data_IF_872205204302
#
_entry.id   IF_872205204302
#
_cell.length_a   1.000
_cell.length_b   1.000
_cell.length_c   1.000
_cell.angle_alpha   90.00
_cell.angle_beta   90.00
_cell.angle_gamma   90.00
#
_symmetry.space_group_name_H-M   'P 1'
#
loop_
_entity.id
_entity.type
_entity.pdbx_description
1 polymer ?
#
# COMPACT_ATOMS: atom_id res chain seq x y z
N UNK A 1 11.83 0.91 8.49
CA UNK A 1 11.90 0.13 9.33
C UNK A 1 10.72 0.32 10.25
N UNK A 2 10.02 1.25 9.88
CA UNK A 2 8.43 1.14 10.58
C UNK A 2 7.53 0.43 10.65
N UNK A 3 7.00 -0.50 9.15
CA UNK A 3 6.63 -1.80 8.66
C UNK A 3 6.44 -2.80 9.84
N UNK A 4 8.44 -2.62 9.79
CA UNK A 4 8.42 -4.29 10.95
C UNK A 4 7.97 -4.07 12.13
N UNK A 5 8.01 -2.61 12.61
CA UNK A 5 7.77 -2.45 14.02
C UNK A 5 6.24 -2.17 13.92
N UNK A 6 5.60 -1.68 13.02
CA UNK A 6 3.92 -1.49 13.00
C UNK A 6 3.64 -3.28 13.19
N UNK A 7 4.33 -4.03 12.08
CA UNK A 7 3.71 -5.45 12.29
C UNK A 7 3.89 -6.43 13.62
N UNK A 8 4.82 -6.00 13.99
CA UNK A 8 5.65 -6.60 14.99
C UNK A 8 5.02 -6.30 16.50
N UNK A 9 4.34 -4.76 16.55
CA UNK A 9 2.83 -4.47 17.61
C UNK A 9 1.75 -5.14 17.55
N UNK A 10 1.56 -5.19 15.79
CA UNK A 10 0.19 -5.21 16.03
C UNK A 10 0.20 -7.03 16.09
N UNK A 11 1.49 -7.84 15.92
CA UNK A 11 1.49 -9.39 16.60
C UNK A 11 1.45 -9.38 17.75
N UNK A 12 2.16 -8.26 18.17
CA UNK A 12 2.64 -8.54 20.18
C UNK A 12 0.76 -7.82 20.42
N UNK A 13 -0.21 -6.91 19.79
CA UNK A 13 -1.01 -6.85 20.09
C UNK A 13 -2.47 -8.09 19.98
N UNK A 14 -2.69 -8.95 19.00
CA UNK A 14 -3.10 -10.01 18.33
C UNK A 14 -2.60 -11.29 18.95
N UNK A 15 -3.20 -12.31 19.64
CA UNK A 15 -2.63 -12.96 20.39
C UNK A 15 -3.96 -14.42 20.00
N UNK A 16 -3.18 -15.55 19.65
CA UNK A 16 -4.64 -16.39 19.77
C UNK A 16 -4.62 -17.14 21.59
N UNK A 17 -3.42 -16.92 22.21
CA UNK A 17 -3.37 -17.37 23.62
C UNK A 17 -3.38 -16.09 24.51
N UNK A 18 -4.16 -16.40 25.51
CA UNK A 18 -4.28 -15.16 26.48
C UNK A 18 -3.49 -14.41 27.63
N UNK A 19 -2.62 -13.67 27.38
CA UNK A 19 -1.39 -13.35 28.38
C UNK A 19 -2.09 -12.07 28.78
N UNK A 20 -1.46 -11.29 29.71
CA UNK A 20 -0.84 -10.01 30.44
C UNK A 20 0.47 -9.43 29.66
N UNK A 21 -0.07 -8.43 28.95
CA UNK A 21 1.29 -7.42 28.82
C UNK A 21 1.54 -6.37 29.60
N UNK A 22 2.42 -5.71 30.25
CA UNK A 22 2.51 -4.51 30.25
C UNK A 22 3.30 -3.71 29.44
N UNK A 23 2.48 -2.52 28.97
CA UNK A 23 3.51 -1.38 27.83
C UNK A 23 4.15 -0.37 28.59
N UNK A 24 5.19 0.27 27.98
CA UNK A 24 5.16 1.09 28.75
C UNK A 24 4.94 2.37 27.75
N UNK A 25 3.89 3.41 28.53
CA UNK A 25 3.21 4.22 27.10
C UNK A 25 3.91 5.58 27.63
N UNK A 26 3.87 6.85 26.58
CA UNK A 26 4.45 8.02 26.57
C UNK A 26 3.07 8.68 26.25
N UNK A 27 2.40 9.92 27.10
CA UNK A 27 1.64 10.57 26.71
C UNK A 27 1.94 11.43 25.88
N UNK A 28 1.06 12.74 25.69
CA UNK A 28 1.26 13.96 24.95
C UNK A 28 2.35 15.28 25.54
N UNK A 29 2.07 14.77 27.24
CA UNK A 29 2.81 15.41 27.81
C UNK A 29 3.80 15.35 28.35
N UNK A 30 4.29 13.80 27.71
CA UNK A 30 5.99 13.29 28.10
C UNK A 30 6.01 12.36 29.15
N UNK A 31 4.98 12.14 30.07
CA UNK A 31 4.84 11.52 30.82
C UNK A 31 4.71 9.90 30.55
N UNK A 32 5.52 9.18 31.23
CA UNK A 32 5.01 7.67 30.99
C UNK A 32 4.21 7.13 31.84
N UNK A 33 3.63 6.27 31.48
CA UNK A 33 2.97 5.31 32.61
C UNK A 33 2.94 3.56 31.53
N UNK A 34 2.39 2.80 32.84
CA UNK A 34 2.50 1.49 32.52
C UNK A 34 0.96 1.25 32.24
N UNK A 35 0.36 0.60 31.25
CA UNK A 35 -0.46 0.22 30.75
C UNK A 35 -0.75 -1.58 30.57
N UNK A 36 -1.39 -1.95 31.59
CA UNK A 36 -2.04 -3.26 31.90
C UNK A 36 -2.92 -3.64 30.72
N UNK A 37 -2.64 -4.72 29.70
CA UNK A 37 -3.91 -5.00 28.94
C UNK A 37 -3.53 -6.87 29.09
N UNK A 38 -4.92 -6.45 29.43
CA UNK A 38 -5.66 -8.41 29.48
C UNK A 38 -6.03 -8.72 28.45
N UNK A 39 -5.31 -9.73 27.56
CA UNK A 39 -6.19 -10.26 26.16
C UNK A 39 -7.07 -11.40 27.19
N UNK A 40 -8.36 -10.74 26.64
CA UNK A 40 -9.28 -12.13 26.58
C UNK A 40 -9.75 -12.19 25.38
N UNK A 41 -10.06 -13.31 25.09
CA UNK A 41 -9.67 -14.06 23.35
C UNK A 41 -10.68 -12.83 22.81
N UNK A 42 -9.53 -12.83 21.40
CA UNK A 42 -9.84 -12.31 19.82
C UNK A 42 -11.53 -12.19 19.70
N UNK A 43 -12.13 -13.52 19.74
CA UNK A 43 -13.12 -13.55 19.53
C UNK A 43 -14.45 -12.45 19.82
N UNK A 44 -14.12 -12.04 21.20
CA UNK A 44 -15.01 -10.69 22.27
C UNK A 44 -14.26 -9.70 21.84
N UNK A 45 -13.23 -9.62 20.81
CA UNK A 45 -12.91 -8.10 20.60
C UNK A 45 -13.13 -7.62 19.50
N UNK A 46 -13.63 -8.29 18.30
CA UNK A 46 -13.98 -7.91 17.31
C UNK A 46 -15.98 -7.48 17.59
N UNK A 47 -16.08 -5.82 17.89
CA UNK A 47 -16.58 -5.10 17.63
C UNK A 47 -16.68 -5.13 16.40
N UNK A 48 -17.99 -4.72 15.89
CA UNK A 48 -17.84 -4.56 14.47
C UNK A 48 -17.16 -3.40 14.11
N UNK A 49 -15.98 -3.56 13.44
CA UNK A 49 -14.94 -2.54 12.51
C UNK A 49 -15.90 -3.14 11.27
N UNK A 50 -16.75 -2.00 10.94
CA UNK A 50 -17.52 -1.99 9.78
C UNK A 50 -16.51 -2.30 8.91
N UNK A 51 -16.76 -3.35 8.42
CA UNK A 51 -16.09 -3.82 7.04
C UNK A 51 -15.35 -3.47 6.33
N UNK A 52 -14.18 -2.68 6.67
CA UNK A 52 -13.34 -1.79 5.86
C UNK A 52 -13.72 -2.24 4.11
N UNK A 53 -14.24 -1.36 3.41
CA UNK A 53 -14.16 -1.49 1.88
C UNK A 53 -12.82 -1.67 1.33
N UNK A 54 -12.62 -3.27 0.05
CA UNK A 54 -11.77 -3.19 -0.16
C UNK A 54 -11.42 -2.00 -1.35
N UNK A 55 -12.30 -1.07 -1.78
CA UNK A 55 -12.36 -0.07 -2.84
C UNK A 55 -13.25 0.81 -2.69
N UNK A 56 -13.23 2.23 -2.10
CA UNK A 56 -14.11 3.49 -1.15
C UNK A 56 -13.88 4.48 -2.63
N UNK A 57 -14.57 5.28 -2.97
CA UNK A 57 -14.54 6.44 -3.28
C UNK A 57 -15.74 7.49 -2.68
N UNK A 58 -15.25 8.92 -3.14
CA UNK A 58 -16.01 10.02 -2.67
C UNK A 58 -15.13 11.29 -4.06
N UNK A 59 -16.06 12.11 -4.34
CA UNK A 59 -16.01 13.58 -4.03
C UNK A 59 -15.53 14.31 -2.65
N UNK A 60 -14.28 14.58 -2.91
CA UNK A 60 -13.85 15.31 -1.62
C UNK A 60 -14.25 17.04 -1.78
N UNK A 61 -14.43 17.77 -3.43
CA UNK A 61 -14.91 18.87 -3.55
C UNK A 61 -15.34 18.40 -5.40
N UNK A 62 -15.67 19.71 -5.89
CA UNK A 62 -15.93 19.67 -7.72
C UNK A 62 -14.48 18.93 -8.14
N UNK A 63 -13.44 19.13 -8.29
CA UNK A 63 -12.51 18.89 -8.62
C UNK A 63 -11.68 18.44 -8.04
N UNK A 64 -11.93 17.43 -6.41
CA UNK A 64 -10.92 16.51 -6.40
C UNK A 64 -11.78 14.89 -6.12
N UNK A 65 -11.27 14.12 -6.65
CA UNK A 65 -11.97 12.54 -6.39
C UNK A 65 -10.97 12.09 -5.53
N UNK A 66 -11.27 11.38 -4.52
CA UNK A 66 -11.02 10.54 -3.80
C UNK A 66 -10.89 9.03 -3.85
N UNK A 67 -10.18 8.02 -4.18
CA UNK A 67 -10.30 6.56 -4.42
C UNK A 67 -9.21 5.84 -3.63
N UNK A 68 -9.64 5.42 -2.66
CA UNK A 68 -9.18 4.32 -1.61
C UNK A 68 -9.17 2.62 -2.10
N UNK A 69 -8.09 2.35 -1.81
CA UNK A 69 -7.71 0.70 -2.74
C UNK A 69 -6.93 0.33 -1.59
N UNK A 70 -7.58 -0.78 -0.75
CA UNK A 70 -7.00 -1.72 0.52
C UNK A 70 -6.01 -2.59 0.32
N UNK A 71 -6.21 -3.14 -1.00
CA UNK A 71 -6.00 -4.76 -1.50
C UNK A 71 -5.40 -4.91 -3.39
N UNK A 72 -4.64 -5.56 -3.64
CA UNK A 72 -4.68 -5.95 -4.90
C UNK A 72 -4.20 -7.36 -4.73
N UNK A 73 -5.82 -8.19 -4.18
CA UNK A 73 -5.83 -9.20 -3.70
C UNK A 73 -6.68 -10.48 -4.67
N UNK A 74 -6.50 -10.79 -6.12
CA UNK A 74 -7.17 -11.70 -7.26
C UNK A 74 -8.14 -12.51 -6.12
N UNK A 75 -7.76 -12.70 -4.82
CA UNK A 75 -8.86 -14.02 -4.41
C UNK A 75 -10.42 -12.65 -3.30
N UNK A 76 -10.29 -11.43 -4.00
CA UNK A 76 -11.60 -10.64 -3.46
C UNK A 76 -12.61 -11.05 -4.44
N UNK A 77 -13.80 -11.45 -4.05
CA UNK A 77 -14.98 -11.52 -4.80
C UNK A 77 -16.25 -10.87 -4.07
N UNK A 78 -16.79 -9.52 -4.24
CA UNK A 78 -17.95 -9.59 -3.79
C UNK A 78 -18.86 -9.41 -4.64
N UNK A 79 -20.00 -10.18 -4.82
CA UNK A 79 -21.20 -9.96 -5.60
C UNK A 79 -20.78 -10.43 -6.75
N UNK A 80 -19.70 -11.44 -6.82
CA UNK A 80 -19.38 -11.71 -8.51
C UNK A 80 -18.26 -10.36 -9.38
N UNK A 81 -18.02 -9.23 -8.53
CA UNK A 81 -16.98 -8.56 -8.86
C UNK A 81 -15.86 -9.46 -8.18
N UNK A 82 -14.37 -8.34 -8.91
CA UNK A 82 -13.44 -8.82 -8.30
C UNK A 82 -13.07 -6.85 -8.21
N UNK A 83 -11.72 -7.25 -7.23
CA UNK A 83 -10.92 -5.83 -7.57
C UNK A 83 -10.70 -4.63 -8.53
N UNK A 84 -10.69 -5.46 -9.82
CA UNK A 84 -10.88 -4.55 -10.72
C UNK A 84 -11.73 -3.87 -11.34
N UNK A 85 -12.91 -4.93 -11.17
CA UNK A 85 -14.35 -4.32 -11.51
C UNK A 85 -14.77 -3.45 -10.71
N UNK A 86 -14.62 -3.33 -9.34
CA UNK A 86 -15.06 -2.41 -8.44
C UNK A 86 -13.77 -1.41 -8.50
N UNK A 87 -13.07 -1.15 -8.86
CA UNK A 87 -12.17 0.13 -8.88
C UNK A 87 -12.74 0.74 -10.32
N UNK A 88 -12.95 0.32 -11.57
CA UNK A 88 -13.75 0.38 -12.92
C UNK A 88 -14.54 1.45 -12.37
N UNK A 89 -15.70 0.71 -11.59
CA UNK A 89 -16.95 1.26 -11.25
C UNK A 89 -17.03 2.48 -10.54
N UNK A 90 -15.59 2.36 -8.99
CA UNK A 90 -15.33 3.52 -8.47
C UNK A 90 -14.64 5.08 -9.23
N UNK A 91 -13.98 4.73 -10.41
CA UNK A 91 -13.66 5.56 -11.07
C UNK A 91 -14.38 6.09 -12.51
N UNK A 92 -15.37 5.30 -12.74
CA UNK A 92 -16.77 6.15 -13.48
C UNK A 92 -17.25 6.94 -12.54
N UNK A 93 -17.65 7.21 -11.21
CA UNK A 93 -18.09 7.65 -9.84
C UNK A 93 -17.22 9.11 -9.69
N UNK A 94 -16.04 9.16 -9.84
CA UNK A 94 -15.04 10.21 -10.38
C UNK A 94 -14.82 10.71 -11.64
N UNK A 95 -15.49 10.46 -12.49
CA UNK A 95 -15.42 11.18 -13.82
C UNK A 95 -14.78 12.68 -14.04
N UNK A 96 -15.80 13.02 -13.35
CA UNK A 96 -15.95 14.79 -13.42
C UNK A 96 -15.02 15.44 -12.78
N UNK A 97 -14.49 14.68 -11.59
CA UNK A 97 -13.12 15.07 -10.92
C UNK A 97 -11.65 15.64 -12.07
N UNK A 98 -11.16 16.78 -12.22
CA UNK A 98 -9.96 17.03 -12.78
C UNK A 98 -8.87 16.42 -12.29
N UNK A 99 -8.51 16.13 -10.77
CA UNK A 99 -7.54 15.76 -10.09
C UNK A 99 -7.95 14.36 -9.43
N UNK A 100 -7.41 13.62 -8.98
CA UNK A 100 -7.97 12.26 -8.12
C UNK A 100 -6.46 11.65 -6.74
N UNK A 101 -6.95 11.83 -5.83
CA UNK A 101 -6.02 11.35 -4.99
C UNK A 101 -6.51 10.08 -4.78
N UNK A 102 -5.37 9.05 -4.88
CA UNK A 102 -5.55 7.42 -4.70
C UNK A 102 -4.94 7.37 -3.33
N UNK A 103 -5.51 6.83 -2.30
CA UNK A 103 -4.93 6.23 -1.33
C UNK A 103 -4.93 4.40 -1.29
N UNK A 104 -3.33 4.45 -0.93
CA UNK A 104 -2.84 2.99 -1.10
C UNK A 104 -1.64 2.80 0.58
N UNK A 105 -2.26 3.56 1.12
CA UNK A 105 -1.56 3.04 2.29
C UNK A 105 -1.43 2.01 3.23
N UNK A 106 -2.80 1.92 3.23
CA UNK A 106 -2.93 0.28 3.91
C UNK A 106 -2.82 -1.00 2.78
N UNK A 107 -2.71 -0.54 1.47
CA UNK A 107 -2.50 -1.81 0.84
C UNK A 107 -1.49 -2.73 0.72
N UNK A 108 -1.25 -3.64 1.21
CA UNK A 108 -0.25 -4.49 1.41
C UNK A 108 0.51 -5.81 0.15
N UNK A 109 -0.23 -5.62 -1.23
CA UNK A 109 0.20 -5.58 -2.57
C UNK A 109 -1.18 -7.04 -2.80
N UNK A 110 -0.63 -7.45 -3.80
CA UNK A 110 -1.53 -8.63 -4.19
C UNK A 110 -1.13 -9.30 -5.48
N UNK A 111 -1.56 -8.91 -6.63
CA UNK A 111 -1.92 -9.02 -8.08
C UNK A 111 -1.30 -8.04 -8.55
N UNK A 112 -0.37 -7.85 -9.13
CA UNK A 112 0.41 -6.82 -9.92
C UNK A 112 -0.60 -6.73 -11.48
N UNK A 113 -0.62 -7.56 -11.61
CA UNK A 113 -1.74 -7.13 -13.23
C UNK A 113 -3.05 -6.42 -12.67
N UNK A 114 -3.77 -6.56 -11.37
CA UNK A 114 -4.63 -5.31 -11.29
C UNK A 114 -4.15 -4.14 -10.97
N UNK A 115 -3.03 -3.85 -10.76
CA UNK A 115 -2.32 -2.30 -9.90
C UNK A 115 -1.48 -2.18 -11.29
N UNK A 116 -1.23 -2.69 -12.47
CA UNK A 116 -0.88 -2.45 -13.64
C UNK A 116 -1.94 -2.27 -14.58
N UNK A 117 -2.96 -2.72 -14.42
CA UNK A 117 -4.99 -2.15 -15.05
C UNK A 117 -4.85 -0.54 -14.70
N UNK A 118 -4.99 -0.96 -13.47
CA UNK A 118 -5.37 1.08 -13.20
C UNK A 118 -4.38 1.64 -13.39
N UNK A 119 -2.96 1.75 -13.61
CA UNK A 119 -1.88 2.50 -13.45
C UNK A 119 -1.59 3.03 -15.22
N UNK A 120 -2.40 1.85 -15.91
CA UNK A 120 -2.34 1.90 -17.58
C UNK A 120 -3.50 2.89 -17.86
N UNK A 121 -4.00 3.61 -17.60
CA UNK A 121 -5.20 3.94 -17.28
C UNK A 121 -4.74 5.69 -18.03
N UNK A 122 -3.65 5.73 -16.66
CA UNK A 122 -2.55 7.29 -16.83
C UNK A 122 -1.33 7.45 -17.93
N UNK A 123 -1.32 6.49 -18.72
CA UNK A 123 -0.05 6.65 -19.58
C UNK A 123 -0.56 6.38 -20.78
N UNK A 124 -0.30 7.28 -22.14
CA UNK A 124 -0.52 6.90 -23.46
C UNK A 124 0.38 6.07 -24.32
N UNK A 125 1.47 5.50 -23.30
CA UNK A 125 2.14 4.72 -24.31
C UNK A 125 3.23 3.74 -23.22
N UNK A 126 4.05 2.51 -24.01
CA UNK A 126 4.24 1.63 -22.72
C UNK A 126 5.57 2.72 -22.18
N UNK A 127 5.99 2.22 -20.92
CA UNK A 127 6.63 2.89 -20.13
C UNK A 127 7.47 1.64 -19.38
N UNK A 128 8.88 1.89 -19.01
CA UNK A 128 9.70 0.99 -18.21
C UNK A 128 9.82 1.52 -17.24
N UNK A 129 9.26 1.25 -15.91
CA UNK A 129 8.83 1.63 -14.50
C UNK A 129 10.08 0.96 -13.50
N UNK A 130 10.54 -0.09 -14.08
CA UNK A 130 11.71 -0.90 -13.03
C UNK A 130 12.84 -2.34 -13.38
N UNK A 131 13.23 -2.74 -12.71
CA UNK A 131 13.77 -4.24 -13.19
C UNK A 131 13.72 -5.27 -12.07
N UNK A 132 13.56 -6.60 -12.67
CA UNK A 132 13.98 -7.36 -11.53
C UNK A 132 15.02 -8.22 -11.78
N UNK A 133 15.55 -8.33 -10.99
CA UNK A 133 17.03 -9.60 -10.95
C UNK A 133 15.95 -11.06 -10.13
N UNK A 134 15.92 -11.73 -11.31
CA UNK A 134 15.56 -13.23 -10.96
C UNK A 134 17.07 -14.11 -11.31
N UNK A 135 16.61 -15.42 -10.45
CA UNK A 135 17.43 -16.58 -11.17
C UNK A 135 16.76 -17.52 -11.65
N UNK A 136 17.48 -17.72 -13.08
CA UNK A 136 17.01 -18.99 -13.95
C UNK A 136 17.14 -20.70 -13.19
N UNK A 137 16.11 -21.54 -13.08
CA UNK A 137 16.31 -22.54 -12.45
C UNK A 137 17.36 -23.54 -12.68
N UNK A 138 18.44 -23.94 -12.34
CA UNK A 138 19.41 -24.64 -12.85
C UNK A 138 20.58 -23.19 -13.09
N UNK A 139 20.84 -22.35 -13.26
CA UNK A 139 21.67 -21.43 -13.37
C UNK A 139 22.00 -20.45 -12.11
N UNK A 140 23.07 -20.18 -11.83
CA UNK A 140 23.82 -19.83 -10.70
C UNK A 140 23.77 -17.81 -11.46
N UNK A 141 23.51 -17.83 -12.52
CA UNK A 141 23.46 -16.49 -12.88
C UNK A 141 22.07 -15.89 -12.39
N UNK A 142 22.21 -14.21 -12.26
CA UNK A 142 20.90 -13.55 -11.91
C UNK A 142 20.71 -13.09 -13.59
N UNK A 143 19.08 -13.02 -13.78
CA UNK A 143 18.60 -12.32 -15.38
C UNK A 143 18.33 -11.22 -14.87
N UNK A 144 18.46 -10.14 -15.02
CA UNK A 144 17.73 -9.10 -15.21
C UNK A 144 16.73 -8.45 -15.93
N UNK A 145 15.34 -8.24 -15.78
CA UNK A 145 14.07 -8.24 -16.57
C UNK A 145 13.72 -6.80 -16.31
N UNK A 146 13.10 -6.24 -17.26
CA UNK A 146 13.03 -4.68 -17.45
C UNK A 146 10.66 -5.05 -17.27
N UNK A 147 10.56 -4.36 -16.13
CA UNK A 147 8.99 -4.40 -15.36
C UNK A 147 8.52 -2.92 -16.49
N UNK A 148 7.54 -3.01 -17.53
CA UNK A 148 7.13 -2.47 -18.45
C UNK A 148 6.04 -2.27 -18.41
N UNK A 149 5.26 -1.27 -18.02
CA UNK A 149 3.59 -0.69 -17.81
C UNK A 149 3.40 -0.71 -19.41
N UNK A 150 1.75 -1.24 -19.93
CA UNK A 150 1.43 -0.58 -20.83
C UNK A 150 0.27 -0.29 -20.55
N UNK A 151 -0.05 0.76 -21.25
CA UNK A 151 -1.59 1.67 -21.44
C UNK A 151 -2.82 0.49 -21.47
N UNK A 152 -4.06 1.14 -20.77
CA UNK A 152 -5.00 0.15 -20.63
C UNK A 152 -6.09 1.19 -20.27
N UNK A 153 -7.06 0.89 -21.12
CA UNK A 153 -8.53 1.05 -21.34
C UNK A 153 -7.90 2.54 -21.28
N UNK A 154 -9.24 3.66 -21.21
CA UNK A 154 -9.83 4.86 -21.62
C UNK A 154 -8.32 5.51 -20.80
N UNK A 155 -7.43 6.75 -21.29
CA UNK A 155 -6.72 7.18 -20.81
C UNK A 155 -7.64 8.19 -20.08
N UNK A 156 -6.83 8.65 -18.99
CA UNK A 156 -7.18 9.38 -18.30
C UNK A 156 -6.24 10.47 -17.31
N UNK A 157 -6.86 11.90 -18.30
CA UNK A 157 -5.51 12.89 -17.97
C UNK A 157 -6.32 13.53 -17.04
N UNK A 158 -5.95 13.31 -15.57
CA UNK A 158 -6.19 13.72 -14.19
C UNK A 158 -4.61 14.08 -13.94
N UNK A 159 -4.49 14.84 -12.79
CA UNK A 159 -3.89 15.54 -11.82
C UNK A 159 -3.98 14.33 -10.92
N UNK A 160 -2.42 13.36 -10.81
CA UNK A 160 -2.68 12.45 -9.67
C UNK A 160 -1.42 12.44 -8.19
N UNK A 161 -2.50 12.18 -7.22
CA UNK A 161 -1.59 12.43 -6.05
C UNK A 161 -1.71 11.06 -5.50
N UNK A 162 -0.74 10.27 -5.04
CA UNK A 162 -0.67 8.71 -4.28
C UNK A 162 -0.29 9.31 -2.35
N UNK A 163 -1.18 8.74 -1.87
CA UNK A 163 -1.09 8.42 -0.56
C UNK A 163 -0.10 7.32 -0.32
N UNK A 164 0.87 7.47 0.34
CA UNK A 164 1.87 6.42 0.49
C UNK A 164 2.09 6.22 2.22
N UNK A 165 2.39 4.82 2.54
CA UNK A 165 2.71 4.76 4.22
C UNK A 165 3.43 3.07 4.14
N UNK A 166 4.12 3.04 5.82
CA UNK A 166 5.01 1.42 6.00
C UNK A 166 4.38 0.70 5.33
N UNK A 167 2.84 0.53 5.36
CA UNK A 167 2.20 -0.70 5.02
C UNK A 167 2.07 -1.04 3.73
N UNK A 168 2.21 0.14 2.77
CA UNK A 168 2.64 -0.23 0.98
C UNK A 168 3.88 -1.05 1.45
N UNK A 169 3.26 -2.49 0.17
CA UNK A 169 4.53 -3.60 0.17
C UNK A 169 3.89 -4.51 -1.44
N UNK A 170 5.28 -4.76 -1.99
CA UNK A 170 5.14 -5.53 -2.82
C UNK A 170 4.15 -5.50 -4.37
N UNK A 171 3.22 -5.91 -4.64
CA UNK A 171 2.67 -5.31 -6.30
C UNK A 171 2.13 -3.69 -5.73
N UNK A 172 1.81 -3.30 -4.66
CA UNK A 172 1.32 -1.73 -4.14
C UNK A 172 2.57 -0.40 -4.17
N UNK A 173 3.78 -1.36 -4.24
CA UNK A 173 4.92 -0.50 -4.30
C UNK A 173 5.52 -0.51 -6.00
N UNK A 174 5.01 -1.42 -6.58
CA UNK A 174 5.19 -1.55 -7.98
C UNK A 174 4.06 -0.53 -8.70
N UNK A 175 2.82 -0.53 -8.23
CA UNK A 175 1.74 1.06 -8.85
C UNK A 175 2.50 2.20 -8.28
N UNK A 176 2.95 2.16 -6.86
CA UNK A 176 3.56 3.71 -6.44
C UNK A 176 5.13 4.03 -8.32
N UNK A 177 5.71 2.83 -7.81
CA UNK A 177 6.55 3.53 -8.69
C UNK A 177 6.13 3.42 -10.31
N UNK A 178 5.05 2.67 -10.60
CA UNK A 178 4.49 3.08 -12.13
C UNK A 178 4.10 4.64 -12.69
N UNK A 179 3.58 4.96 -11.64
CA UNK A 179 3.15 6.95 -11.48
C UNK A 179 4.34 7.81 -10.93
N UNK A 180 5.04 7.04 -10.03
CA UNK A 180 6.37 8.05 -9.15
C UNK A 180 6.92 8.44 -10.58
N UNK A 181 7.84 7.46 -10.77
CA UNK A 181 8.86 6.99 -11.22
C UNK A 181 9.17 7.62 -12.72
N UNK A 182 7.45 7.95 -13.55
CA UNK A 182 7.64 8.18 -14.58
C UNK A 182 6.94 9.56 -14.23
N UNK A 183 6.55 10.38 -13.42
CA UNK A 183 6.59 11.64 -13.31
C UNK A 183 5.08 11.74 -13.66
N UNK A 184 3.98 10.78 -13.39
CA UNK A 184 2.98 11.00 -13.91
C UNK A 184 2.25 11.43 -12.93
N UNK A 185 2.69 10.59 -11.34
CA UNK A 185 1.90 11.08 -9.85
C UNK A 185 2.87 11.95 -9.24
N UNK A 186 2.68 12.34 -7.89
CA UNK A 186 3.21 12.80 -6.72
C UNK A 186 2.87 12.40 -5.61
N UNK A 187 3.97 11.95 -4.76
CA UNK A 187 3.18 11.14 -4.09
C UNK A 187 3.30 11.96 -2.38
N UNK A 188 2.41 11.28 -1.74
CA UNK A 188 2.89 12.18 -0.17
C UNK A 188 2.50 11.36 0.46
N UNK A 189 2.54 11.59 1.86
CA UNK A 189 2.80 10.84 3.39
C UNK A 189 4.37 10.32 3.79
N UNK A 190 3.60 8.72 3.83
CA UNK A 190 5.43 7.97 4.54
C UNK A 190 6.04 7.04 3.64
N UNK A 191 7.41 7.05 3.60
CA UNK A 191 8.19 5.80 3.05
C UNK A 191 7.39 4.95 3.22
N UNK A 192 7.23 4.08 2.47
CA UNK A 192 6.88 2.55 2.05
C UNK A 192 7.52 1.62 2.83
N UNK A 193 6.70 0.11 2.83
CA UNK A 193 7.55 -0.87 2.87
C UNK A 193 8.81 -1.44 3.17
N UNK A 194 9.01 -1.27 1.60
CA UNK A 194 10.25 -2.20 1.25
C UNK A 194 9.70 -3.25 1.00
N UNK A 195 9.11 -4.38 0.63
CA UNK A 195 9.14 -5.66 0.76
C UNK A 195 8.21 -5.72 -0.81
N UNK A 196 9.34 -6.70 -1.40
CA UNK A 196 8.86 -6.93 -2.87
C UNK A 196 9.54 -8.65 -2.65
N UNK A 197 9.08 -8.83 -3.94
CA UNK A 197 9.99 -10.69 -3.44
C UNK A 197 9.44 -11.66 -4.23
N UNK A 198 8.24 -11.82 -4.68
CA UNK A 198 6.88 -12.90 -5.75
C UNK A 198 7.51 -13.92 -4.52
N UNK A 199 6.92 -14.13 -3.71
CA UNK A 199 7.50 -15.60 -2.88
C UNK A 199 7.15 -17.00 -3.79
N UNK A 200 7.80 -17.46 -3.61
CA UNK A 200 7.23 -19.02 -3.31
C UNK A 200 7.07 -19.39 -2.25
N UNK A 201 6.39 -20.35 -1.89
CA UNK A 201 5.60 -21.22 -0.90
C UNK A 201 6.11 -22.75 -0.62
N UNK A 202 6.82 -22.99 0.25
CA UNK A 202 7.32 -24.36 0.40
C UNK A 202 6.21 -24.94 1.50
N UNK A 203 5.91 -25.87 1.49
CA UNK A 203 5.14 -27.42 2.71
C UNK A 203 6.19 -27.64 3.17
N UNK A 204 6.60 -27.31 4.31
CA UNK A 204 7.80 -28.56 5.38
C UNK A 204 7.12 -29.15 5.94
N UNK A 205 7.13 -30.94 6.57
CA UNK A 205 6.77 -32.04 7.35
C UNK A 205 7.74 -32.11 8.15
N UNK A 206 7.22 -31.52 9.59
CA UNK A 206 8.76 -32.27 10.63
C UNK A 206 7.71 -33.09 11.47
N UNK A 207 7.35 -34.38 11.15
CA UNK A 207 6.43 -35.13 12.12
C UNK A 207 5.03 -34.73 11.67
N UNK A 208 4.21 -34.65 12.83
CA UNK A 208 2.45 -34.38 12.37
C UNK A 208 2.61 -32.85 12.22
N UNK A 209 3.62 -31.96 12.55
CA UNK A 209 3.60 -30.48 12.07
C UNK A 209 4.03 -30.09 10.69
N UNK A 210 2.88 -29.13 9.94
CA UNK A 210 3.01 -28.60 9.51
C UNK A 210 4.24 -27.26 9.19
N UNK A 211 4.81 -26.92 8.20
CA UNK A 211 5.20 -25.13 8.47
C UNK A 211 5.36 -24.77 7.10
N UNK A 212 4.96 -23.72 6.87
CA UNK A 212 5.14 -23.28 5.09
C UNK A 212 6.08 -22.07 5.13
N UNK A 213 7.17 -22.34 4.06
CA UNK A 213 8.34 -21.28 4.13
C UNK A 213 8.11 -20.59 2.98
N UNK A 214 8.09 -19.65 2.97
CA UNK A 214 7.92 -18.13 2.14
C UNK A 214 9.14 -18.05 1.14
N UNK A 215 9.95 -18.18 0.10
CA UNK A 215 11.18 -17.61 -0.25
C UNK A 215 11.10 -16.67 -1.45
N UNK A 216 11.48 -15.43 -1.45
CA UNK A 216 11.63 -14.48 -2.60
C UNK A 216 12.32 -15.22 -3.43
N UNK A 217 11.74 -14.73 -4.69
CA UNK A 217 12.36 -15.29 -6.28
C UNK A 217 12.83 -14.84 -7.01
N UNK A 218 12.79 -12.78 -6.47
CA UNK A 218 13.45 -11.86 -7.06
C UNK A 218 13.91 -10.93 -6.49
N UNK A 219 14.86 -9.84 -7.10
CA UNK A 219 15.16 -8.72 -5.88
C UNK A 219 14.71 -7.56 -7.44
N UNK A 220 13.97 -6.58 -6.60
CA UNK A 220 13.19 -5.23 -7.45
C UNK A 220 14.34 -4.02 -7.59
N UNK A 221 14.07 -3.32 -8.29
CA UNK A 221 15.04 -2.13 -8.71
C UNK A 221 14.12 -1.25 -9.26
N UNK A 222 14.14 0.19 -8.80
CA UNK A 222 14.06 1.05 -9.06
C UNK A 222 14.10 1.91 -10.72
N UNK A 223 13.90 2.56 -11.44
CA UNK A 223 14.59 3.38 -12.65
C UNK A 223 15.87 3.65 -12.35
N UNK A 224 15.85 3.97 -11.10
CA UNK A 224 16.92 5.14 -10.83
C UNK A 224 18.07 4.13 -10.53
N UNK A 225 17.72 2.91 -10.48
CA UNK A 225 18.81 1.88 -10.07
C UNK A 225 19.09 1.45 -8.12
N UNK A 226 17.99 1.82 -8.03
CA UNK A 226 17.76 1.88 -6.29
C UNK A 226 17.34 0.57 -5.70
N UNK A 227 17.43 -0.48 -5.02
CA UNK A 227 16.67 -1.35 -4.65
C UNK A 227 15.80 -1.15 -3.91
N UNK A 228 14.52 -1.78 -3.95
CA UNK A 228 13.08 -1.56 -3.38
C UNK A 228 13.59 -2.26 -1.89
N UNK A 229 14.11 -3.32 -1.81
CA UNK A 229 13.61 -4.06 -0.85
C UNK A 229 14.63 -3.29 0.08
N UNK A 230 13.51 -3.57 1.55
CA UNK A 230 14.48 -2.66 2.93
C UNK A 230 14.56 -1.46 2.86
N UNK A 231 14.38 -0.44 1.71
CA UNK A 231 14.50 0.80 1.80
C UNK A 231 13.38 1.21 1.18
N UNK A 232 12.55 0.82 0.40
CA UNK A 232 11.16 1.41 0.25
C UNK A 232 11.35 2.70 -0.97
N UNK A 233 9.96 3.16 -1.10
CA UNK A 233 9.82 4.55 -1.79
C UNK A 233 9.78 5.59 -0.62
N UNK A 234 10.43 6.68 -0.70
CA UNK A 234 10.19 7.79 -0.36
C UNK A 234 9.50 8.50 -0.73
N UNK A 235 8.01 9.55 -0.18
CA UNK A 235 7.28 10.07 -0.76
C UNK A 235 8.10 11.55 -1.34
N UNK A 236 7.19 12.26 -2.50
CA UNK A 236 7.77 13.41 -2.68
C UNK A 236 7.61 14.51 -1.67
N UNK A 237 6.40 14.80 -0.65
CA UNK A 237 5.88 15.34 0.41
C UNK A 237 5.97 15.10 1.32
N UNK A 238 6.58 14.28 2.50
CA UNK A 238 6.83 13.84 3.61
C UNK A 238 5.84 14.11 4.71
N UNK A 239 5.01 13.58 5.07
CA UNK A 239 4.13 14.20 6.02
C UNK A 239 4.94 13.20 7.16
N UNK A 240 4.64 13.91 8.62
CA UNK A 240 4.54 13.30 9.96
C UNK A 240 3.26 13.80 10.51
N UNK A 241 3.13 12.25 10.85
CA UNK A 241 1.68 12.18 11.59
C UNK A 241 2.27 12.37 13.38
N UNK A 242 2.03 13.23 13.69
CA UNK A 242 2.02 13.53 15.44
C UNK A 242 0.67 12.83 16.08
N UNK A 243 1.22 12.90 17.59
CA UNK A 243 0.11 12.23 18.71
C UNK A 243 -1.24 13.19 18.31
N UNK A 244 -1.00 14.19 18.53
CA UNK A 244 -2.18 15.55 18.40
C UNK A 244 -3.13 15.09 17.18
N UNK A 245 -2.68 14.63 16.10
CA UNK A 245 -3.15 14.29 14.72
C UNK A 245 -4.50 13.05 14.21
N UNK A 246 -3.37 11.72 15.79
CA UNK A 246 -4.56 10.58 15.50
C UNK A 246 -5.16 11.16 17.05
N UNK A 247 -4.98 11.85 18.30
CA UNK A 247 -6.22 12.24 18.86
C UNK A 247 -7.26 12.91 18.43
N UNK A 248 -7.37 13.73 17.35
CA UNK A 248 -7.62 14.38 17.06
C UNK A 248 -8.59 13.85 15.42
N UNK A 249 -8.56 12.55 15.46
CA UNK A 249 -8.97 12.26 13.89
C UNK A 249 -8.76 12.47 13.42
N UNK A 250 -7.18 13.40 13.01
CA UNK A 250 -7.21 13.77 11.58
C UNK A 250 -6.09 13.18 10.79
N UNK A 251 -6.15 13.53 9.31
CA UNK A 251 -5.49 12.95 8.32
C UNK A 251 -4.82 13.95 7.82
N UNK A 252 -3.44 13.89 8.75
CA UNK A 252 -2.56 14.85 7.92
C UNK A 252 -1.96 14.50 6.42
N UNK A 253 -1.89 13.63 6.11
CA UNK A 253 -1.24 12.95 4.65
C UNK A 253 -2.47 13.35 3.47
N UNK A 254 -3.80 13.38 3.94
CA UNK A 254 -4.61 13.68 3.40
C UNK A 254 -5.02 15.09 2.97
N UNK A 255 -5.16 16.26 4.56
CA UNK A 255 -4.77 17.33 4.07
C UNK A 255 -3.77 17.78 3.00
N UNK A 256 -2.71 17.59 3.10
CA UNK A 256 -1.43 17.70 2.51
C UNK A 256 -1.80 17.77 0.73
N UNK A 257 -2.06 16.41 0.30
CA UNK A 257 -2.75 16.08 -0.47
C UNK A 257 -3.37 16.81 -1.35
N UNK A 258 -4.94 17.33 -0.47
CA UNK A 258 -5.14 18.40 -0.98
C UNK A 258 -4.93 19.83 -1.28
N UNK A 259 -4.28 20.20 -0.56
CA UNK A 259 -3.59 21.45 -0.63
C UNK A 259 -2.65 21.40 -1.83
N UNK A 260 -1.50 20.42 -2.32
CA UNK A 260 -1.54 20.19 -3.03
C UNK A 260 -2.00 20.27 -4.13
N UNK A 261 -2.88 19.79 -4.09
CA UNK A 261 -3.66 19.89 -5.71
C UNK A 261 -4.41 21.37 -6.19
N UNK A 262 -4.86 21.46 -4.95
CA UNK A 262 -5.41 23.34 -4.85
C UNK A 262 -4.44 24.16 -5.41
N UNK A 263 -3.02 24.22 -5.03
CA UNK A 263 -2.05 24.70 -5.36
C UNK A 263 -1.97 25.02 -6.81
N UNK A 264 -1.86 23.62 -7.20
CA UNK A 264 -1.66 23.05 -9.15
C UNK A 264 -2.73 23.10 -9.84
N UNK A 265 -3.55 23.14 -9.76
CA UNK A 265 -5.05 23.25 -10.63
C UNK A 265 -5.29 24.88 -10.70
N UNK A 266 -4.84 25.51 -10.43
CA UNK A 266 -4.69 27.15 -11.11
C UNK A 266 -3.94 27.49 -12.23
N UNK A 267 -3.10 26.42 -12.62
CA UNK A 267 -2.38 26.49 -13.93
C UNK A 267 -2.80 25.76 -15.26
#
# INVERSE_FOLDING_TARGET
MDYKINRALKDLLISDIPYAAVLEVKNKEGQTFNLKINYTNIKEITPSLAKEKFVDSQMLDEDIGYLKINTWSSRVNINGQNISDLVEDNLKLLASSKSLIIDVRKNSGGDSKLAEKLAGHFITQPIVYGTVLTRELGHDTLVNQNLCLQPQGDYLDKKLVILTGPDCLSSNEMFIMMLKDTNRAITVGQTTGGGSGSPKSFNIHLGERKFTLNIATWKMRRNNGSPLENIGIEPDLPVITTPDDVIQYQDPDLKKAIEYVHSHLEI
#
